data_IF_791981560357
#
_entry.id   IF_791981560357
#
_cell.length_a   1.000
_cell.length_b   1.000
_cell.length_c   1.000
_cell.angle_alpha   90.00
_cell.angle_beta   90.00
_cell.angle_gamma   90.00
#
_symmetry.space_group_name_H-M   'P 1'
#
loop_
_entity.id
_entity.type
_entity.pdbx_description
1 polymer ?
#
# COMPACT_ATOMS: atom_id res chain seq x y z
N UNK A 1 6.44 0.75 -3.37
CA UNK A 1 6.79 0.96 -1.92
C UNK A 1 8.23 1.19 -2.00
N UNK A 2 8.42 1.87 -0.82
CA UNK A 2 9.55 2.21 -0.32
C UNK A 2 9.58 1.12 0.59
N UNK A 3 11.35 0.70 1.30
CA UNK A 3 11.68 0.22 1.72
C UNK A 3 11.09 0.35 3.14
N UNK A 4 11.14 1.57 3.98
CA UNK A 4 10.78 2.24 5.30
C UNK A 4 8.94 2.09 4.95
N UNK A 5 8.01 2.05 4.16
CA UNK A 5 6.69 1.63 4.35
C UNK A 5 6.49 0.54 4.41
N UNK A 6 7.66 -0.54 3.54
CA UNK A 6 7.22 -1.99 4.09
C UNK A 6 7.77 -2.15 5.89
N UNK A 7 8.48 -1.87 6.26
CA UNK A 7 8.66 -1.80 8.08
C UNK A 7 7.95 -1.88 8.68
N UNK A 8 6.90 -0.43 8.51
CA UNK A 8 5.92 -0.01 9.00
C UNK A 8 4.45 -0.68 8.54
N UNK A 9 4.65 -1.34 7.44
CA UNK A 9 3.77 -2.45 7.27
C UNK A 9 3.49 -3.48 8.30
N UNK A 10 4.84 -4.38 8.24
CA UNK A 10 4.74 -5.21 9.17
C UNK A 10 5.09 -4.92 10.61
N UNK A 11 5.49 -3.60 11.27
CA UNK A 11 4.88 -3.25 12.32
C UNK A 11 3.54 -3.20 12.81
N UNK A 12 2.63 -2.57 11.89
CA UNK A 12 1.24 -2.81 11.81
C UNK A 12 0.64 -4.46 11.72
N UNK A 13 0.89 -4.77 11.11
CA UNK A 13 0.40 -6.42 11.73
C UNK A 13 0.80 -6.96 12.37
N UNK A 14 2.13 -6.88 13.23
CA UNK A 14 2.50 -7.58 14.62
C UNK A 14 1.40 -6.87 15.62
N UNK A 15 1.31 -5.30 15.36
CA UNK A 15 0.52 -4.90 16.38
C UNK A 15 -0.63 -5.30 16.18
N UNK A 16 -1.37 -6.06 15.20
CA UNK A 16 -2.81 -6.23 15.09
C UNK A 16 -3.01 -7.84 15.84
N UNK A 17 -2.11 -8.46 15.42
CA UNK A 17 -1.79 -10.04 15.97
C UNK A 17 -1.51 -9.58 17.66
N UNK A 18 -0.79 -9.14 18.22
CA UNK A 18 -0.83 -8.88 19.78
C UNK A 18 -1.51 -8.04 20.49
N UNK A 19 -2.53 -7.99 19.33
CA UNK A 19 -3.59 -6.50 20.33
C UNK A 19 -4.44 -7.57 21.18
N UNK A 20 -4.57 -7.04 22.43
CA UNK A 20 -5.54 -7.53 23.72
C UNK A 20 -6.24 -7.12 23.58
N UNK A 21 -6.80 -6.05 22.48
CA UNK A 21 -8.29 -5.42 22.83
C UNK A 21 -9.14 -5.65 21.44
N UNK A 22 -8.68 -6.97 20.75
CA UNK A 22 -9.53 -7.36 19.44
C UNK A 22 -9.52 -9.04 19.72
N UNK A 23 -10.81 -8.98 19.50
CA UNK A 23 -11.29 -10.82 18.95
C UNK A 23 -10.70 -11.17 17.96
N UNK A 24 -10.25 -12.66 17.97
CA UNK A 24 -9.22 -13.35 16.96
C UNK A 24 -9.99 -13.03 15.50
N UNK A 25 -11.53 -12.92 15.20
CA UNK A 25 -12.21 -12.67 14.32
C UNK A 25 -11.58 -11.08 13.63
N UNK A 26 -12.15 -10.27 14.74
CA UNK A 26 -11.69 -8.57 14.27
C UNK A 26 -9.97 -8.88 13.88
N UNK A 27 -9.33 -9.75 14.69
CA UNK A 27 -7.98 -9.49 14.22
C UNK A 27 -7.36 -10.11 12.56
N UNK A 28 -8.41 -11.27 12.49
CA UNK A 28 -8.73 -11.86 11.10
C UNK A 28 -9.12 -11.18 9.97
N UNK A 29 -10.15 -10.00 10.40
CA UNK A 29 -10.65 -9.22 9.45
C UNK A 29 -9.89 -7.86 9.24
N UNK A 30 -8.46 -7.33 9.96
CA UNK A 30 -7.88 -6.74 10.23
C UNK A 30 -6.99 -6.92 8.90
N UNK A 31 -6.47 -8.21 9.16
CA UNK A 31 -5.26 -8.49 8.28
C UNK A 31 -5.27 -8.73 7.18
N UNK A 32 -6.85 -9.10 6.84
CA UNK A 32 -7.12 -9.69 5.64
C UNK A 32 -7.45 -7.94 4.68
N UNK A 33 -7.47 -6.90 5.21
CA UNK A 33 -7.98 -5.24 4.80
C UNK A 33 -6.54 -4.72 4.66
N UNK A 34 -5.63 -5.25 5.71
CA UNK A 34 -3.96 -4.35 5.34
C UNK A 34 -4.00 -5.44 3.55
N UNK A 35 -3.63 -6.44 3.85
CA UNK A 35 -3.30 -7.47 2.46
C UNK A 35 -3.95 -6.84 1.16
N UNK A 36 -4.99 -6.78 1.30
CA UNK A 36 -6.14 -6.40 0.34
C UNK A 36 -5.63 -4.81 0.00
N UNK A 37 -5.47 -3.84 0.42
CA UNK A 37 -4.82 -2.55 0.71
C UNK A 37 -2.90 -2.31 0.31
N UNK A 38 -2.34 -3.51 0.63
CA UNK A 38 -0.76 -3.49 -0.09
C UNK A 38 -1.00 -3.84 -1.02
N UNK A 39 -2.11 -5.36 -1.27
CA UNK A 39 -2.12 -5.91 -2.96
C UNK A 39 -2.49 -4.78 -3.28
N UNK A 40 -3.37 -3.83 -3.21
CA UNK A 40 -3.84 -2.31 -4.08
C UNK A 40 -2.87 -1.34 -4.90
N UNK A 41 -2.20 -1.36 -3.25
CA UNK A 41 -0.90 -0.16 -3.63
C UNK A 41 0.26 -0.69 -4.79
N UNK A 42 0.49 -1.82 -4.27
CA UNK A 42 1.20 -2.35 -5.79
C UNK A 42 0.72 -2.15 -6.77
N UNK A 43 -0.24 -2.44 -7.27
CA UNK A 43 -0.78 -2.60 -8.02
C UNK A 43 -1.13 -0.84 -8.57
N UNK A 44 -1.24 -0.14 -7.68
CA UNK A 44 -1.62 1.55 -8.30
C UNK A 44 -0.40 1.77 -8.70
N UNK A 45 0.84 1.19 -8.18
CA UNK A 45 2.21 1.78 -8.34
C UNK A 45 2.67 1.12 -9.80
N UNK A 46 2.12 -0.31 -10.12
CA UNK A 46 2.52 -0.59 -11.53
C UNK A 46 1.62 0.41 -12.56
N UNK A 47 0.16 0.55 -12.36
CA UNK A 47 -0.18 1.22 -13.54
C UNK A 47 0.23 2.67 -13.30
N UNK A 48 0.70 3.31 -12.59
CA UNK A 48 1.36 4.79 -12.33
C UNK A 48 2.55 4.74 -13.60
N UNK A 49 3.08 3.24 -13.21
CA UNK A 49 4.72 3.91 -14.03
C UNK A 49 3.91 3.25 -15.12
N UNK A 50 3.12 2.22 -15.88
CA UNK A 50 2.76 2.27 -17.10
C UNK A 50 2.18 3.44 -18.15
N UNK A 51 1.18 4.25 -17.16
CA UNK A 51 0.36 5.41 -17.66
C UNK A 51 1.63 6.45 -17.91
N UNK A 52 2.79 6.71 -16.89
CA UNK A 52 4.18 7.34 -17.68
C UNK A 52 5.05 7.37 -18.98
N UNK A 53 5.18 5.72 -19.12
CA UNK A 53 5.51 5.47 -20.01
C UNK A 53 4.62 5.99 -21.45
N UNK A 54 3.20 6.05 -21.43
CA UNK A 54 2.39 6.32 -22.79
C UNK A 54 3.01 7.29 -23.34
N UNK A 55 3.01 8.49 -22.26
CA UNK A 55 3.43 9.90 -23.04
C UNK A 55 3.76 10.63 -22.14
N UNK A 56 4.86 11.35 -22.44
CA UNK A 56 5.80 12.24 -21.50
C UNK A 56 5.04 13.66 -20.79
N UNK A 57 3.88 14.05 -21.74
CA UNK A 57 2.59 14.73 -20.89
C UNK A 57 2.29 14.07 -19.41
N UNK A 58 1.78 12.54 -19.48
CA UNK A 58 1.29 12.00 -18.48
C UNK A 58 2.39 12.36 -17.71
N UNK A 59 3.50 11.45 -17.89
CA UNK A 59 4.37 11.59 -16.87
C UNK A 59 4.82 12.94 -16.09
N UNK A 60 4.83 14.21 -16.55
CA UNK A 60 4.60 15.96 -16.51
C UNK A 60 3.38 15.95 -15.25
N UNK A 61 2.59 15.36 -15.82
CA UNK A 61 0.95 15.41 -14.95
C UNK A 61 1.15 14.84 -13.83
N UNK A 62 1.24 13.40 -13.85
CA UNK A 62 1.63 12.13 -12.88
C UNK A 62 3.01 13.27 -11.79
N UNK A 63 4.20 13.61 -12.24
CA UNK A 63 5.20 13.96 -11.06
C UNK A 63 4.73 15.33 -10.74
N UNK A 64 3.97 16.06 -11.49
CA UNK A 64 3.14 17.90 -10.43
C UNK A 64 2.05 17.16 -9.60
N UNK A 65 1.51 16.32 -9.54
CA UNK A 65 0.78 15.86 -8.70
C UNK A 65 1.36 14.93 -7.49
N UNK A 66 2.86 14.81 -7.70
CA UNK A 66 3.56 14.06 -6.55
C UNK A 66 3.38 12.73 -6.66
N UNK A 67 3.04 11.61 -7.99
CA UNK A 67 2.56 10.36 -7.87
C UNK A 67 3.82 9.49 -8.51
N UNK A 68 4.87 10.25 -9.42
CA UNK A 68 6.15 9.69 -9.57
C UNK A 68 7.28 10.52 -8.65
#
# INVERSE_FOLDING_TARGET
>A
MSTSNLKHLELIKENVDRSNSLSEEEKSDSMKRIEQWYAEDQTWGTFISELSEISPKVKSILANLGLL
#
